data_IF_524937757181
#
_entry.id   IF_524937757181
#
_cell.length_a   1.000
_cell.length_b   1.000
_cell.length_c   1.000
_cell.angle_alpha   90.00
_cell.angle_beta   90.00
_cell.angle_gamma   90.00
#
_symmetry.space_group_name_H-M   'P 1'
#
loop_
_entity.id
_entity.type
_entity.pdbx_description
1 polymer ?
#
# COMPACT_ATOMS: atom_id res chain seq x y z
N UNK A 1 -25.01 16.25 19.44
CA UNK A 1 -24.37 16.18 18.52
C UNK A 1 -24.99 15.65 17.01
N UNK A 2 -24.85 17.17 16.13
CA UNK A 2 -25.87 16.71 14.84
C UNK A 2 -24.33 15.86 14.01
N UNK A 3 -24.78 14.55 13.90
CA UNK A 3 -24.15 13.52 13.39
C UNK A 3 -24.04 13.90 11.86
N UNK A 4 -23.45 14.86 11.42
CA UNK A 4 -23.78 15.48 9.49
C UNK A 4 -22.97 14.10 9.03
N UNK A 5 -23.42 13.61 7.84
CA UNK A 5 -22.88 12.97 7.44
C UNK A 5 -22.82 13.65 5.58
N UNK A 6 -21.60 13.80 5.04
CA UNK A 6 -21.25 14.64 3.96
C UNK A 6 -21.49 13.59 2.48
N UNK A 7 -22.32 13.71 1.68
CA UNK A 7 -22.86 12.75 0.39
C UNK A 7 -22.16 14.24 -0.59
N UNK A 8 -21.00 13.80 -1.83
CA UNK A 8 -21.34 14.56 -2.75
C UNK A 8 -20.85 13.82 -3.86
N UNK A 9 -22.02 14.32 -4.69
CA UNK A 9 -22.01 13.51 -6.24
C UNK A 9 -21.17 13.91 -6.94
N UNK A 10 -21.16 15.14 -7.08
CA UNK A 10 -19.53 15.67 -7.73
C UNK A 10 -19.11 16.30 -7.42
N UNK A 11 -17.99 16.82 -6.78
CA UNK A 11 -17.21 18.39 -6.09
C UNK A 11 -16.10 18.74 -5.70
N UNK A 12 -15.63 19.54 -6.07
CA UNK A 12 -14.54 20.04 -5.12
C UNK A 12 -14.54 20.82 -3.64
N UNK A 13 -13.70 19.75 -3.05
CA UNK A 13 -13.42 20.46 -1.46
C UNK A 13 -12.16 20.82 -1.33
N UNK A 14 -12.68 22.01 -0.46
CA UNK A 14 -10.95 22.81 -0.13
C UNK A 14 -11.21 22.85 1.32
N UNK A 15 -10.70 22.25 2.51
CA UNK A 15 -10.68 22.82 4.04
C UNK A 15 -9.84 21.19 4.76
N UNK A 16 -9.83 21.46 5.88
CA UNK A 16 -9.45 20.57 6.59
C UNK A 16 -10.85 20.37 7.52
N UNK A 17 -10.79 18.80 7.91
CA UNK A 17 -11.50 18.19 9.25
C UNK A 17 -11.46 17.77 9.84
N UNK A 18 -11.54 18.21 11.44
CA UNK A 18 -11.28 18.34 12.37
C UNK A 18 -12.00 16.24 12.86
N UNK A 19 -12.86 16.35 13.06
CA UNK A 19 -14.00 15.11 13.05
C UNK A 19 -15.25 15.46 12.37
N UNK A 20 -16.03 14.02 11.43
CA UNK A 20 -16.70 13.52 10.80
C UNK A 20 -16.70 12.59 10.35
N UNK A 21 -18.17 11.96 10.70
CA UNK A 21 -18.14 10.49 10.73
C UNK A 21 -18.25 9.42 9.58
N UNK A 22 -18.82 9.97 8.59
CA UNK A 22 -18.82 9.13 7.01
C UNK A 22 -18.77 10.58 6.31
N UNK A 23 -17.85 10.43 5.18
CA UNK A 23 -17.61 11.48 3.80
C UNK A 23 -18.01 10.32 2.16
N UNK A 24 -18.23 10.48 1.64
CA UNK A 24 -18.26 9.73 0.37
C UNK A 24 -18.76 10.60 -0.89
N UNK A 25 -17.82 10.51 -1.75
CA UNK A 25 -17.22 11.28 -3.05
C UNK A 25 -17.78 10.04 -4.00
N UNK A 26 -19.15 10.09 -4.75
CA UNK A 26 -19.03 9.56 -6.05
C UNK A 26 -18.04 10.09 -7.44
N UNK A 27 -17.36 11.22 -7.11
CA UNK A 27 -16.58 11.62 -8.17
C UNK A 27 -16.29 12.69 -7.49
N UNK A 28 -14.97 13.45 -7.27
CA UNK A 28 -14.37 14.36 -7.10
C UNK A 28 -13.15 14.92 -6.62
N UNK A 29 -12.83 16.25 -6.23
CA UNK A 29 -11.47 16.23 -5.66
C UNK A 29 -11.47 16.73 -4.46
N UNK A 30 -10.23 16.48 -3.83
CA UNK A 30 -10.46 16.77 -2.19
C UNK A 30 -9.11 17.72 -1.82
N UNK A 31 -8.95 18.85 -1.51
CA UNK A 31 -7.35 19.48 -0.81
C UNK A 31 -7.56 19.87 0.18
N UNK A 32 -7.13 18.82 1.64
CA UNK A 32 -6.84 19.14 2.63
C UNK A 32 -6.82 18.32 3.67
N UNK A 33 -6.54 18.32 4.94
CA UNK A 33 -6.10 17.18 6.35
C UNK A 33 -7.64 16.76 6.80
N UNK A 34 -7.93 15.62 7.51
CA UNK A 34 -8.45 14.88 8.10
C UNK A 34 -7.49 14.48 9.16
N UNK A 35 -8.06 14.67 10.08
CA UNK A 35 -7.61 14.06 11.82
C UNK A 35 -8.42 13.41 12.42
N UNK A 36 -9.68 12.78 12.34
CA UNK A 36 -10.33 11.79 13.02
C UNK A 36 -11.94 11.92 11.48
N UNK A 37 -11.66 10.24 10.84
CA UNK A 37 -12.88 10.17 10.33
C UNK A 37 -13.20 8.51 9.97
N UNK A 38 -14.09 8.03 10.64
CA UNK A 38 -14.49 6.99 10.93
C UNK A 38 -14.57 5.95 9.37
N UNK A 39 -14.81 6.67 8.20
CA UNK A 39 -14.80 6.05 7.03
C UNK A 39 -15.31 7.02 5.98
N UNK A 40 -14.07 6.91 4.49
CA UNK A 40 -14.35 7.80 3.64
C UNK A 40 -14.32 6.60 2.64
N UNK A 41 -15.14 6.95 1.50
CA UNK A 41 -15.25 6.33 0.15
C UNK A 41 -15.11 7.42 -1.15
N UNK A 42 -14.04 6.95 -1.83
CA UNK A 42 -14.50 7.60 -3.18
C UNK A 42 -14.30 6.47 -4.12
N UNK A 43 -15.74 6.75 -5.27
CA UNK A 43 -15.71 5.74 -6.36
C UNK A 43 -14.98 6.15 -7.26
N UNK A 44 -14.71 7.43 -7.36
CA UNK A 44 -13.61 8.14 -8.32
C UNK A 44 -13.20 9.37 -7.99
N UNK A 45 -11.70 10.08 -7.85
CA UNK A 45 -11.38 10.78 -7.45
C UNK A 45 -9.72 11.49 -7.17
N UNK A 46 -9.61 12.67 -6.90
CA UNK A 46 -8.16 13.11 -6.47
C UNK A 46 -8.17 13.43 -4.99
N UNK A 47 -6.95 13.05 -4.41
CA UNK A 47 -7.09 13.71 -2.96
C UNK A 47 -5.73 14.24 -2.49
N UNK A 48 -5.81 14.97 -1.97
CA UNK A 48 -4.26 16.18 -1.41
C UNK A 48 -4.64 16.21 -0.15
N UNK A 49 -3.50 15.66 0.44
CA UNK A 49 -3.74 15.98 1.93
C UNK A 49 -3.35 14.95 2.99
N UNK A 50 -3.05 15.32 4.16
CA UNK A 50 -2.74 14.04 5.09
C UNK A 50 -4.12 13.45 5.80
N UNK A 51 -4.14 12.23 6.14
CA UNK A 51 -4.85 11.55 6.96
C UNK A 51 -4.62 10.93 8.61
N UNK A 52 -4.60 11.55 9.94
CA UNK A 52 -4.58 10.99 10.86
C UNK A 52 -5.21 10.05 11.67
N UNK A 53 -5.88 10.15 11.86
CA UNK A 53 -6.70 8.42 12.18
C UNK A 53 -8.50 8.39 11.43
N UNK A 54 -8.25 7.09 10.79
CA UNK A 54 -9.10 6.69 9.76
C UNK A 54 -9.17 5.58 9.58
N UNK A 55 -10.27 4.68 10.46
CA UNK A 55 -10.57 3.51 10.36
C UNK A 55 -10.50 2.63 9.52
N UNK A 56 -11.48 3.49 8.01
CA UNK A 56 -11.85 2.62 6.73
C UNK A 56 -11.28 3.53 5.61
N UNK A 57 -10.53 3.28 4.57
CA UNK A 57 -10.65 3.89 3.77
C UNK A 57 -10.72 3.16 1.90
N UNK A 58 -11.81 3.69 1.25
CA UNK A 58 -11.98 2.66 0.01
C UNK A 58 -12.12 4.06 -0.97
N UNK A 59 -10.96 3.12 -1.57
CA UNK A 59 -10.81 3.95 -3.28
C UNK A 59 -11.05 2.91 -4.31
N UNK A 60 -12.33 3.61 -5.25
CA UNK A 60 -12.53 2.52 -6.33
C UNK A 60 -11.54 2.42 -7.32
N UNK A 61 -11.61 3.90 -7.64
CA UNK A 61 -10.62 4.47 -8.81
C UNK A 61 -9.92 6.23 -8.16
N UNK A 62 -8.72 6.22 -8.78
CA UNK A 62 -8.14 7.71 -8.30
C UNK A 62 -7.02 7.63 -7.96
N UNK A 63 -6.75 8.82 -7.42
CA UNK A 63 -5.00 9.24 -6.89
C UNK A 63 -5.28 9.88 -5.97
N UNK A 64 -4.29 9.32 -4.67
CA UNK A 64 -3.77 10.22 -3.53
C UNK A 64 -2.64 10.58 -3.80
N UNK A 65 -2.38 11.70 -2.95
CA UNK A 65 -1.05 12.94 -2.51
C UNK A 65 -1.40 12.63 -1.09
N UNK A 66 -0.44 12.87 -0.28
CA UNK A 66 0.34 12.73 1.05
C UNK A 66 0.17 11.27 2.11
N UNK A 67 0.22 11.95 3.60
CA UNK A 67 0.43 10.93 4.10
C UNK A 67 -0.83 10.14 5.03
N UNK A 68 -0.51 8.92 5.45
CA UNK A 68 -1.44 8.25 6.32
C UNK A 68 -0.57 7.80 8.19
N UNK A 69 -0.69 8.53 8.73
CA UNK A 69 -0.27 8.12 10.22
C UNK A 69 -0.86 6.86 10.63
N UNK A 70 -2.42 6.79 11.22
CA UNK A 70 -3.18 5.36 11.53
C UNK A 70 -4.36 5.24 10.66
N UNK A 71 -3.85 3.93 10.04
CA UNK A 71 -5.53 3.45 9.08
C UNK A 71 -5.16 1.82 9.27
N UNK A 72 -6.45 1.62 10.00
CA UNK A 72 -6.65 -0.20 10.13
C UNK A 72 -6.70 -0.78 8.50
N UNK A 73 -7.52 -0.33 7.47
CA UNK A 73 -8.09 -1.04 6.12
C UNK A 73 -7.75 -0.22 5.58
N UNK A 74 -6.58 -0.20 4.39
CA UNK A 74 -6.74 0.95 3.27
C UNK A 74 -7.48 -0.38 1.73
N UNK A 75 -8.21 -0.20 0.97
CA UNK A 75 -8.80 -0.98 -0.39
C UNK A 75 -8.65 0.06 -1.13
N UNK A 76 -7.56 -0.11 -2.42
CA UNK A 76 -7.84 0.71 -3.82
C UNK A 76 -7.80 -0.68 -4.49
N UNK A 77 -8.68 -0.33 -5.57
CA UNK A 77 -8.98 -1.16 -6.55
C UNK A 77 -8.15 -0.67 -8.10
N UNK A 78 -8.51 0.45 -8.26
CA UNK A 78 -7.36 0.92 -9.23
C UNK A 78 -6.64 2.45 -8.68
N UNK A 79 -6.10 2.94 -9.30
CA UNK A 79 -5.24 4.10 -8.50
C UNK A 79 -3.75 4.28 -8.90
N UNK A 80 -3.37 5.51 -8.40
CA UNK A 80 -2.41 5.84 -7.34
C UNK A 80 -2.06 6.01 -6.37
N UNK A 81 -1.15 6.26 -5.81
CA UNK A 81 -0.87 6.73 -4.28
C UNK A 81 0.59 7.35 -4.01
N UNK A 82 0.38 8.12 -3.65
CA UNK A 82 1.63 8.83 -3.37
C UNK A 82 1.96 9.42 -2.25
N UNK A 83 3.09 9.29 -1.42
CA UNK A 83 2.99 9.26 0.60
C UNK A 83 3.58 8.51 1.21
N UNK A 84 3.78 8.87 2.83
CA UNK A 84 4.05 7.91 3.75
C UNK A 84 2.82 6.71 4.22
N UNK A 85 3.14 6.01 5.07
CA UNK A 85 2.15 5.23 5.98
C UNK A 85 3.05 4.93 6.93
N UNK A 86 2.64 5.51 8.43
CA UNK A 86 3.09 5.19 9.04
C UNK A 86 2.74 3.80 9.84
N UNK A 87 1.44 3.64 10.45
CA UNK A 87 1.08 2.52 10.54
C UNK A 87 -0.06 1.98 10.20
N UNK A 88 -0.61 1.04 9.30
CA UNK A 88 -1.67 0.05 8.65
C UNK A 88 -2.03 -1.03 8.62
N UNK A 89 -2.41 -1.81 9.62
CA UNK A 89 -3.02 -3.06 9.50
C UNK A 89 -2.73 -3.88 8.32
N UNK A 90 -3.28 -3.61 7.46
CA UNK A 90 -4.02 -3.99 6.47
C UNK A 90 -4.44 -2.94 5.15
N UNK A 91 -3.31 -3.48 3.94
CA UNK A 91 -3.53 -2.84 2.81
C UNK A 91 -4.09 -4.14 1.67
N UNK A 92 -5.17 -3.75 1.18
CA UNK A 92 -5.15 -4.10 -0.23
C UNK A 92 -5.59 -3.38 -1.57
N UNK A 93 -4.64 -3.84 -2.55
CA UNK A 93 -4.36 -3.12 -3.56
C UNK A 93 -4.47 -3.94 -5.24
N UNK A 94 -5.80 -3.89 -5.51
CA UNK A 94 -5.90 -4.24 -6.89
C UNK A 94 -5.09 -4.22 -8.33
N UNK A 95 -5.32 -3.26 -8.75
CA UNK A 95 -4.47 -2.54 -9.36
C UNK A 95 -3.81 -1.46 -9.78
N UNK A 96 -2.66 -1.02 -9.73
CA UNK A 96 -2.07 0.59 -9.95
C UNK A 96 -0.69 0.64 -9.25
N UNK A 97 -0.17 2.05 -8.63
CA UNK A 97 1.24 2.50 -8.68
C UNK A 97 1.46 3.10 -7.28
N UNK A 98 2.27 2.92 -6.37
CA UNK A 98 1.83 3.26 -5.40
C UNK A 98 4.21 4.01 -4.87
N UNK A 99 4.07 4.96 -4.66
CA UNK A 99 5.45 6.00 -4.39
C UNK A 99 5.33 6.08 -2.97
N UNK A 100 6.06 5.50 -1.80
CA UNK A 100 6.60 6.22 -0.87
C UNK A 100 6.63 5.00 0.19
N UNK A 101 6.73 5.66 1.65
CA UNK A 101 7.45 4.62 2.67
C UNK A 101 6.52 3.38 3.27
N UNK A 102 6.76 2.83 3.67
CA UNK A 102 5.91 2.49 4.75
C UNK A 102 6.49 1.77 6.07
N UNK A 103 6.35 2.61 7.53
CA UNK A 103 7.34 2.16 8.65
C UNK A 103 6.34 0.64 9.29
N UNK A 104 5.26 0.52 9.33
CA UNK A 104 4.65 -0.90 10.31
C UNK A 104 3.30 -0.95 9.40
N UNK A 105 3.62 -2.23 8.79
CA UNK A 105 2.15 -3.15 7.77
C UNK A 105 2.08 -4.15 8.20
N UNK A 106 1.27 -5.33 9.14
CA UNK A 106 0.92 -6.07 8.97
C UNK A 106 0.63 -7.27 7.80
N UNK A 107 -0.33 -6.46 6.86
CA UNK A 107 -0.64 -7.41 6.11
C UNK A 107 -0.67 -6.41 4.52
N UNK A 108 -0.01 -7.02 3.92
CA UNK A 108 -0.14 -6.56 2.37
C UNK A 108 -0.13 -7.50 1.31
N UNK A 109 -1.57 -7.05 0.60
CA UNK A 109 -1.74 -7.97 -0.74
C UNK A 109 -1.95 -6.59 -2.08
N UNK A 110 -1.25 -7.53 -2.75
CA UNK A 110 -1.23 -6.69 -3.81
C UNK A 110 -1.42 -8.00 -5.08
N UNK A 111 -2.49 -7.28 -5.87
CA UNK A 111 -2.52 -8.09 -7.12
C UNK A 111 -1.56 -7.87 -8.31
N UNK A 112 -1.84 -6.36 -8.82
CA UNK A 112 -1.06 -6.41 -9.85
C UNK A 112 -0.23 -4.87 -9.76
N UNK A 113 0.38 -4.29 -9.23
CA UNK A 113 1.12 -3.40 -8.93
C UNK A 113 2.82 -2.71 -9.43
N UNK A 114 2.82 -1.21 -9.61
CA UNK A 114 4.46 -1.20 -9.27
C UNK A 114 4.43 -0.42 -8.30
N UNK A 115 5.73 -0.87 -7.34
CA UNK A 115 5.59 -0.44 -6.10
C UNK A 115 7.10 0.46 -6.36
N UNK A 116 7.04 1.43 -5.73
CA UNK A 116 8.72 2.79 -4.94
C UNK A 116 8.38 2.67 -3.88
N UNK A 117 9.30 2.54 -3.35
CA UNK A 117 9.48 2.67 -1.88
C UNK A 117 9.85 1.47 -0.68
N UNK A 118 10.24 1.86 0.39
CA UNK A 118 11.30 1.38 1.50
C UNK A 118 9.66 0.78 2.04
N UNK A 119 9.86 -0.09 3.37
CA UNK A 119 9.54 -1.01 4.27
C UNK A 119 10.01 -1.20 5.05
N UNK A 120 9.91 -0.52 6.53
CA UNK A 120 10.56 -0.69 7.58
C UNK A 120 10.03 -2.03 8.49
N UNK A 121 8.76 -2.42 8.50
CA UNK A 121 8.32 -3.93 9.08
C UNK A 121 7.19 -4.12 8.49
N UNK A 122 7.45 -5.39 7.80
CA UNK A 122 6.25 -6.24 7.43
C UNK A 122 6.08 -7.42 7.52
N UNK A 123 4.98 -8.35 8.70
CA UNK A 123 4.85 -8.99 8.62
C UNK A 123 4.90 -10.59 7.36
N UNK A 124 3.57 -9.88 6.75
CA UNK A 124 3.53 -10.43 5.64
C UNK A 124 3.23 -10.05 4.03
N UNK A 125 3.58 -10.33 3.34
CA UNK A 125 3.51 -9.44 1.93
C UNK A 125 3.10 -10.94 1.14
N UNK A 126 1.89 -10.68 0.47
CA UNK A 126 1.52 -11.37 -1.10
C UNK A 126 1.26 -10.57 -1.90
N UNK A 127 2.36 -10.98 -3.17
CA UNK A 127 2.05 -10.34 -4.14
C UNK A 127 1.93 -10.83 -5.42
N UNK A 128 0.58 -11.17 -6.15
CA UNK A 128 0.97 -11.73 -7.77
C UNK A 128 1.71 -11.40 -8.56
N UNK A 129 1.45 -10.36 -8.85
CA UNK A 129 2.15 -9.35 -9.97
C UNK A 129 2.66 -8.17 -10.30
N UNK A 130 3.75 -8.49 -10.67
CA UNK A 130 3.97 -6.35 -11.20
C UNK A 130 5.63 -6.23 -10.57
N UNK A 131 5.90 -5.22 -10.38
CA UNK A 131 7.00 -4.74 -10.20
C UNK A 131 7.37 -3.82 -9.11
N UNK A 132 8.76 -4.15 -8.21
CA UNK A 132 9.13 -3.44 -6.87
C UNK A 132 10.57 -2.99 -6.85
N UNK A 133 10.36 -1.67 -6.86
CA UNK A 133 12.04 -0.63 -6.17
C UNK A 133 12.08 -0.35 -5.12
N UNK A 134 12.46 -0.83 -4.32
CA UNK A 134 13.25 -0.48 -2.79
C UNK A 134 13.62 -1.48 -1.41
N UNK A 135 13.99 -0.91 -0.39
CA UNK A 135 14.46 -1.74 0.70
C UNK A 135 13.31 -2.29 1.56
N UNK A 136 13.95 -2.87 2.12
CA UNK A 136 12.71 -3.87 3.23
C UNK A 136 13.77 -4.59 4.71
N UNK A 137 13.28 -4.06 5.36
CA UNK A 137 14.29 -3.95 6.75
C UNK A 137 13.69 -5.46 7.45
N UNK A 138 12.71 -5.54 7.13
CA UNK A 138 11.97 -7.04 8.87
C UNK A 138 11.05 -7.25 7.69
N UNK A 139 10.97 -8.47 6.77
CA UNK A 139 9.81 -9.03 6.58
C UNK A 139 10.17 -10.49 6.59
N UNK A 140 9.16 -11.19 7.78
CA UNK A 140 8.92 -12.51 8.39
C UNK A 140 8.55 -13.01 6.67
N UNK A 141 7.54 -13.13 6.19
CA UNK A 141 7.22 -14.01 5.27
C UNK A 141 7.25 -13.20 4.34
N UNK A 142 7.44 -13.71 2.86
CA UNK A 142 6.99 -12.99 1.43
C UNK A 142 6.28 -14.29 0.26
N UNK A 143 5.38 -14.19 -0.26
CA UNK A 143 4.74 -14.77 -1.01
C UNK A 143 4.82 -13.93 -2.54
N UNK A 144 5.65 -14.39 -3.48
CA UNK A 144 5.66 -13.65 -4.98
C UNK A 144 5.77 -15.00 -5.72
N UNK A 145 4.18 -14.60 -6.58
CA UNK A 145 4.62 -15.85 -7.71
C UNK A 145 5.04 -15.43 -9.05
N UNK A 146 4.40 -13.78 -9.30
CA UNK A 146 5.28 -13.46 -10.56
C UNK A 146 5.81 -11.85 -10.47
N UNK A 147 6.65 -10.78 -11.30
CA UNK A 147 7.15 -10.44 -11.52
C UNK A 147 8.69 -10.21 -10.88
N UNK A 148 8.95 -8.59 -10.98
CA UNK A 148 10.59 -8.06 -10.73
C UNK A 148 10.49 -7.43 -9.69
N UNK A 149 12.09 -7.76 -9.19
CA UNK A 149 12.03 -6.71 -7.76
C UNK A 149 13.57 -5.84 -7.59
N UNK A 150 13.98 -5.48 -7.78
CA UNK A 150 15.00 -4.38 -7.60
C UNK A 150 15.26 -3.33 -5.73
N UNK A 151 15.93 -3.78 -4.98
CA UNK A 151 16.49 -3.35 -4.35
C UNK A 151 16.92 -4.45 -2.87
N UNK A 152 17.14 -4.27 -1.89
CA UNK A 152 17.85 -4.94 -0.45
C UNK A 152 16.44 -5.28 0.09
N UNK A 153 16.74 -6.68 1.07
CA UNK A 153 15.75 -7.03 2.16
C UNK A 153 17.19 -7.30 2.82
N UNK A 154 17.15 -6.39 4.51
CA UNK A 154 17.85 -6.88 5.57
C UNK A 154 17.55 -8.35 6.30
N UNK A 155 16.41 -8.45 6.58
CA UNK A 155 15.67 -9.60 6.94
C UNK A 155 14.64 -10.55 6.41
N UNK A 156 14.59 -11.56 6.26
CA UNK A 156 13.78 -12.43 5.14
C UNK A 156 13.55 -13.63 5.63
N UNK A 157 12.71 -14.49 6.95
CA UNK A 157 13.52 -15.50 7.49
C UNK A 157 12.66 -16.81 6.59
N UNK A 158 11.42 -16.28 5.69
CA UNK A 158 10.66 -17.15 4.66
C UNK A 158 10.56 -16.49 3.45
N UNK A 159 10.84 -17.12 2.38
CA UNK A 159 10.59 -16.55 1.17
C UNK A 159 10.48 -17.85 0.27
N UNK A 160 8.95 -17.82 -0.09
CA UNK A 160 8.04 -18.20 -1.35
C UNK A 160 7.75 -17.90 -2.63
N UNK A 161 8.22 -18.18 -3.59
CA UNK A 161 8.57 -17.75 -4.95
C UNK A 161 8.25 -18.44 -5.79
N UNK A 162 7.69 -18.05 -7.12
CA UNK A 162 7.26 -18.94 -8.36
C UNK A 162 8.43 -18.36 -9.51
N UNK A 163 7.59 -17.53 -10.25
CA UNK A 163 8.98 -16.26 -11.20
C UNK A 163 9.18 -15.38 -10.93
N UNK A 164 10.12 -14.83 -10.57
CA UNK A 164 11.04 -13.79 -10.08
C UNK A 164 12.39 -13.22 -10.75
N UNK A 165 12.08 -12.05 -11.22
CA UNK A 165 13.60 -11.32 -11.50
C UNK A 165 14.13 -10.78 -10.20
N UNK A 166 15.33 -10.72 -9.89
CA UNK A 166 15.47 -10.32 -8.37
C UNK A 166 17.04 -9.49 -8.77
N UNK A 167 17.15 -8.36 -8.34
CA UNK A 167 18.06 -7.14 -8.73
C UNK A 167 18.57 -6.54 -7.11
N UNK A 168 19.61 -6.87 -6.39
CA UNK A 168 19.76 -6.85 -4.89
C UNK A 168 20.10 -7.75 -3.96
N UNK A 169 20.40 -7.63 -2.72
CA UNK A 169 21.08 -8.43 -1.89
C UNK A 169 19.87 -8.91 -0.84
N UNK A 170 19.84 -10.23 0.21
CA UNK A 170 19.43 -10.23 1.09
C UNK A 170 20.16 -11.04 2.18
N UNK A 171 20.33 -9.90 3.29
CA UNK A 171 21.54 -10.48 4.56
C UNK A 171 21.37 -11.58 5.13
N UNK A 172 19.93 -11.93 5.32
CA UNK A 172 19.59 -13.30 6.06
C UNK A 172 18.06 -13.63 5.58
N UNK A 173 18.67 -15.03 4.86
CA UNK A 173 17.55 -15.62 4.19
C UNK A 173 17.50 -17.02 5.29
N UNK A 174 16.77 -17.81 6.18
CA UNK A 174 17.63 -18.82 6.25
C UNK A 174 16.36 -20.00 5.70
N UNK A 175 15.29 -19.90 4.98
CA UNK A 175 14.90 -20.83 4.42
C UNK A 175 14.39 -20.12 2.96
N UNK A 176 14.26 -20.42 2.15
CA UNK A 176 14.21 -20.29 0.87
C UNK A 176 13.28 -21.38 0.17
N UNK A 177 12.02 -21.23 -0.83
CA UNK A 177 11.45 -21.94 -1.20
C UNK A 177 11.21 -21.67 -2.50
N UNK A 178 11.80 -22.48 -3.72
CA UNK A 178 11.61 -22.25 -5.15
C UNK A 178 10.74 -23.45 -6.18
N UNK A 179 9.59 -22.56 -6.59
CA UNK A 179 9.09 -24.02 -7.46
C UNK A 179 9.43 -23.39 -9.02
N UNK A 180 10.43 -23.86 -9.75
CA UNK A 180 10.81 -23.61 -10.96
C UNK A 180 9.45 -24.01 -11.96
N UNK A 181 9.13 -23.02 -13.24
CA UNK A 181 9.34 -23.00 -14.48
C UNK A 181 10.73 -22.86 -15.15
N UNK A 182 11.97 -23.55 -15.41
CA UNK A 182 12.74 -23.42 -16.17
C UNK A 182 13.66 -22.48 -15.20
N UNK A 183 15.10 -23.17 -15.41
CA UNK A 183 16.73 -22.71 -14.16
C UNK A 183 17.30 -21.36 -15.03
N UNK A 184 17.24 -20.56 -14.65
CA UNK A 184 18.17 -19.69 -14.43
C UNK A 184 19.53 -19.76 -13.46
N UNK A 185 20.83 -19.45 -13.53
CA UNK A 185 21.24 -19.70 -12.59
C UNK A 185 21.84 -18.49 -12.00
N UNK A 186 21.26 -18.02 -10.54
CA UNK A 186 22.64 -16.76 -10.16
C UNK A 186 23.20 -17.58 -8.90
N UNK A 187 24.67 -17.39 -8.94
CA UNK A 187 25.28 -17.79 -8.00
C UNK A 187 24.87 -17.27 -6.83
N UNK A 188 25.19 -17.68 -5.51
CA UNK A 188 25.11 -16.81 -4.50
C UNK A 188 26.26 -16.70 -3.39
N UNK A 189 27.39 -15.47 -4.04
CA UNK A 189 28.30 -14.88 -3.38
C UNK A 189 28.32 -13.97 -1.81
#
# INVERSE_FOLDING_TARGET
MLSVLLLYTTGQHHGNINRLPLLLYTTGQRHGNLNRLPLLLYTSGQRHGNLNRLPLLLYTSGQRHGNLNRLPLLLYTTGQRHGNINRLPLLLYTSGQRHGNINRLPLLLYTTDQRHGNINRLPLLLYTSGQRHGNLNRLPLLLYTTGQRHGNINRLPLLLYTTDQRHGNINRLPLLLYTSGQLGEEEMC
#
